data_IF_273473619623
#
_entry.id   IF_273473619623
#
_cell.length_a   1.000
_cell.length_b   1.000
_cell.length_c   1.000
_cell.angle_alpha   90.00
_cell.angle_beta   90.00
_cell.angle_gamma   90.00
#
_symmetry.space_group_name_H-M   'P 1'
#
loop_
_entity.id
_entity.type
_entity.pdbx_description
1 polymer ?
#
# COMPACT_ATOMS: atom_id res chain seq x y z
N UNK A 1 -5.21 40.82 37.06
CA UNK A 1 -4.34 41.18 35.83
C UNK A 1 -2.80 41.02 36.09
N UNK A 2 -2.16 40.41 34.85
CA UNK A 2 -0.52 40.59 35.22
C UNK A 2 -0.16 41.22 33.71
N UNK A 3 0.39 41.62 33.91
CA UNK A 3 1.44 42.24 32.42
C UNK A 3 2.70 41.70 32.16
N UNK A 4 2.85 41.04 31.36
CA UNK A 4 3.97 40.66 30.92
C UNK A 4 5.05 41.47 29.60
N UNK A 5 5.91 41.99 29.77
CA UNK A 5 6.95 42.24 28.91
C UNK A 5 7.76 41.34 27.87
N UNK A 6 7.03 40.99 26.96
CA UNK A 6 7.46 40.01 25.59
C UNK A 6 8.61 40.48 25.12
N UNK A 7 9.78 39.73 24.97
CA UNK A 7 11.17 40.23 23.76
C UNK A 7 10.22 40.54 22.26
N UNK A 8 11.16 41.36 21.73
CA UNK A 8 10.63 41.89 20.52
C UNK A 8 10.57 40.55 19.35
N UNK A 9 9.92 40.77 18.57
CA UNK A 9 9.07 39.41 17.73
C UNK A 9 10.32 39.28 16.18
N UNK A 10 10.87 40.20 16.20
CA UNK A 10 11.79 40.31 15.13
C UNK A 10 13.59 40.08 15.72
N UNK A 11 13.63 39.85 17.16
CA UNK A 11 14.92 39.99 17.67
C UNK A 11 15.80 38.80 16.80
N UNK A 12 17.11 39.09 16.31
CA UNK A 12 18.02 38.75 15.77
C UNK A 12 18.50 37.21 16.71
N UNK A 13 18.05 37.23 18.05
CA UNK A 13 18.10 35.93 18.82
C UNK A 13 17.21 35.24 18.52
N UNK A 14 17.38 33.47 17.97
CA UNK A 14 16.12 32.97 17.69
C UNK A 14 15.78 32.48 18.98
N UNK A 15 16.27 32.25 20.32
CA UNK A 15 15.78 31.97 21.41
C UNK A 15 14.94 33.40 22.55
N UNK A 16 14.71 34.75 22.25
CA UNK A 16 14.20 35.84 22.35
C UNK A 16 12.70 35.29 21.41
N UNK A 17 13.08 35.00 19.96
CA UNK A 17 11.57 34.69 18.81
C UNK A 17 10.95 34.04 19.74
N UNK A 18 11.69 32.38 19.98
CA UNK A 18 10.90 31.59 20.88
C UNK A 18 9.94 31.68 21.91
N UNK A 19 10.73 32.42 22.92
CA UNK A 19 10.30 33.23 23.93
C UNK A 19 9.07 34.22 23.63
N UNK A 20 8.92 34.83 22.96
CA UNK A 20 7.95 36.00 22.76
C UNK A 20 7.00 35.24 22.12
N UNK A 21 7.10 33.66 21.41
CA UNK A 21 6.17 33.27 20.75
C UNK A 21 5.34 32.32 21.92
N UNK A 22 6.01 31.73 22.53
CA UNK A 22 5.06 31.17 23.78
C UNK A 22 4.56 31.90 25.14
N UNK A 23 4.82 32.81 25.06
CA UNK A 23 4.23 34.26 25.68
C UNK A 23 2.91 34.47 25.58
N UNK A 24 2.92 35.21 24.19
CA UNK A 24 1.55 35.26 23.34
C UNK A 24 0.79 34.14 22.98
N UNK A 25 1.42 33.04 22.77
CA UNK A 25 0.27 31.46 23.11
C UNK A 25 -0.38 31.28 24.30
N UNK A 26 0.49 31.97 25.11
CA UNK A 26 -0.57 31.79 26.48
C UNK A 26 -0.61 32.93 26.98
N UNK A 27 -0.88 33.84 26.31
CA UNK A 27 -1.45 35.40 26.99
C UNK A 27 -3.00 35.27 26.36
N UNK A 28 -3.76 35.91 27.07
CA UNK A 28 -5.32 36.24 26.72
C UNK A 28 -5.79 37.07 26.28
N UNK A 29 -4.92 38.38 26.29
CA UNK A 29 -4.91 39.31 25.20
C UNK A 29 -3.61 40.34 25.05
N UNK A 30 -3.42 40.85 23.51
CA UNK A 30 -2.16 41.04 22.92
C UNK A 30 -2.05 42.77 23.42
N UNK A 31 -0.85 43.61 24.07
CA UNK A 31 -0.95 44.83 23.29
C UNK A 31 0.55 45.12 22.61
N UNK A 32 0.48 45.04 21.44
CA UNK A 32 1.39 45.80 20.06
C UNK A 32 1.58 46.94 20.38
N UNK A 33 2.84 47.10 20.71
CA UNK A 33 3.75 48.19 20.33
C UNK A 33 4.51 48.20 19.52
N UNK A 34 4.42 49.14 18.51
CA UNK A 34 4.82 49.71 17.32
C UNK A 34 5.31 51.35 17.55
N UNK A 35 6.16 51.38 16.50
CA UNK A 35 6.63 53.14 16.38
C UNK A 35 6.26 53.75 14.75
N UNK A 36 5.78 54.75 14.81
CA UNK A 36 5.63 55.43 13.50
C UNK A 36 7.19 54.97 12.02
N UNK A 37 8.42 54.60 12.55
CA UNK A 37 9.05 54.35 11.98
C UNK A 37 9.12 53.04 11.57
N UNK A 38 7.96 52.06 12.44
CA UNK A 38 8.16 50.15 12.16
C UNK A 38 7.17 50.11 11.91
N UNK A 39 5.40 50.64 11.67
CA UNK A 39 4.45 49.88 11.72
C UNK A 39 4.12 49.08 10.77
N UNK A 40 4.85 49.53 9.83
CA UNK A 40 4.80 48.67 8.06
C UNK A 40 5.51 47.33 8.47
N UNK A 41 6.53 47.07 8.92
CA UNK A 41 7.24 46.20 9.36
C UNK A 41 6.73 44.58 9.12
N UNK A 42 6.81 43.41 8.30
CA UNK A 42 6.23 42.83 7.89
C UNK A 42 6.09 41.61 8.63
N UNK A 43 6.75 41.22 10.04
CA UNK A 43 7.15 40.02 10.90
C UNK A 43 5.74 40.26 11.67
N UNK A 44 6.10 41.77 12.06
CA UNK A 44 4.54 41.99 13.46
C UNK A 44 3.40 41.32 12.62
N UNK A 45 3.21 42.11 11.81
CA UNK A 45 1.43 41.61 10.90
C UNK A 45 1.74 40.02 10.59
N UNK A 46 2.59 39.43 10.32
CA UNK A 46 2.18 38.03 9.79
C UNK A 46 1.86 37.47 11.76
N UNK A 47 2.50 37.97 12.67
CA UNK A 47 2.21 37.14 14.02
C UNK A 47 0.57 38.04 14.28
N UNK A 48 0.30 39.25 13.75
CA UNK A 48 -0.97 39.63 14.14
C UNK A 48 -2.47 38.86 13.56
N UNK A 49 -1.67 38.60 12.00
CA UNK A 49 -2.84 37.60 11.30
C UNK A 49 -3.28 36.98 12.14
N UNK A 50 -2.11 35.66 12.48
CA UNK A 50 -2.13 34.46 13.31
C UNK A 50 -3.20 34.95 14.39
N UNK A 51 -3.18 35.75 15.12
CA UNK A 51 -3.72 36.19 16.61
C UNK A 51 -5.42 37.02 15.97
N UNK A 52 -5.43 37.59 14.47
CA UNK A 52 -6.96 37.42 14.35
C UNK A 52 -7.37 36.03 14.12
N UNK A 53 -6.94 35.31 13.23
CA UNK A 53 -7.45 33.83 12.86
C UNK A 53 -7.66 33.27 14.37
N UNK A 54 -7.01 33.46 15.69
CA UNK A 54 -6.99 32.92 16.51
C UNK A 54 -8.34 33.70 17.62
N UNK A 55 -8.61 34.41 16.91
CA UNK A 55 -9.57 35.58 17.13
C UNK A 55 -9.16 35.93 18.69
N UNK A 56 -8.26 36.12 19.38
CA UNK A 56 -7.36 36.48 20.51
C UNK A 56 -7.23 38.53 20.20
N UNK A 57 -7.72 38.81 21.45
CA UNK A 57 -7.91 40.51 21.73
C UNK A 57 -6.72 40.73 21.75
N UNK A 58 -6.84 41.66 20.72
CA UNK A 58 -5.67 42.76 20.59
C UNK A 58 -5.96 44.46 20.66
N UNK A 59 -4.39 45.44 21.41
CA UNK A 59 -4.83 46.26 21.09
C UNK A 59 -3.42 47.27 20.89
N UNK A 60 -3.38 48.21 20.08
CA UNK A 60 -2.01 48.45 19.39
C UNK A 60 -2.25 50.29 19.93
N UNK A 61 -0.55 50.16 20.28
CA UNK A 61 -0.23 51.38 20.91
C UNK A 61 1.00 51.72 19.69
N UNK A 62 0.68 53.04 19.26
CA UNK A 62 1.67 53.66 17.89
C UNK A 62 2.41 54.55 18.75
N UNK A 63 3.84 54.27 19.15
CA UNK A 63 4.46 55.34 19.99
C UNK A 63 5.65 55.69 19.00
N UNK A 64 6.08 56.83 19.83
CA UNK A 64 7.00 57.59 19.31
C UNK A 64 6.64 58.63 17.57
N UNK A 65 5.46 58.82 17.54
CA UNK A 65 4.69 59.95 16.47
C UNK A 65 5.46 60.93 16.26
N UNK A 66 5.80 61.23 15.58
CA UNK A 66 5.81 62.50 15.51
C UNK A 66 5.02 63.33 15.40
N UNK A 67 5.37 64.91 16.41
CA UNK A 67 4.34 66.36 16.82
C UNK A 67 4.02 66.67 15.83
N UNK A 68 2.33 66.57 15.55
CA UNK A 68 2.03 66.93 14.65
C UNK A 68 1.54 65.93 13.32
N UNK A 69 1.98 64.55 13.27
CA UNK A 69 1.89 63.75 12.64
C UNK A 69 1.09 62.53 12.80
N UNK A 70 0.17 62.59 13.78
CA UNK A 70 -0.78 61.55 14.49
C UNK A 70 -1.85 60.75 13.89
N UNK A 71 -2.85 62.16 13.17
CA UNK A 71 -3.56 61.96 12.42
C UNK A 71 -3.35 60.68 11.14
N UNK A 72 -2.32 61.16 10.56
CA UNK A 72 -1.77 60.76 9.10
C UNK A 72 -1.53 59.23 9.46
N UNK A 73 -0.74 59.30 10.02
CA UNK A 73 0.06 57.98 10.64
C UNK A 73 -0.75 56.73 11.25
N UNK A 74 -1.97 57.37 12.54
CA UNK A 74 -2.54 56.35 12.69
C UNK A 74 -3.65 56.12 11.77
N UNK A 75 -4.09 57.02 10.99
CA UNK A 75 -4.78 56.36 9.77
C UNK A 75 -4.55 54.86 8.67
N UNK A 76 -3.26 55.43 8.68
CA UNK A 76 -2.35 54.71 7.79
C UNK A 76 -2.60 53.07 8.60
N UNK A 77 -2.25 53.15 9.75
CA UNK A 77 -2.13 52.34 10.18
C UNK A 77 -3.38 51.45 10.86
N UNK A 78 -4.47 52.11 11.08
CA UNK A 78 -5.92 51.56 11.62
C UNK A 78 -6.20 50.82 9.87
N UNK A 79 -5.90 51.60 8.69
CA UNK A 79 -6.10 50.76 7.53
C UNK A 79 -5.42 49.43 7.24
N UNK A 80 -4.16 49.17 7.61
CA UNK A 80 -2.85 47.70 7.71
C UNK A 80 -3.57 47.31 9.09
N UNK A 81 -4.74 47.53 9.99
CA UNK A 81 -5.03 46.60 10.66
C UNK A 81 -6.24 46.12 10.32
N UNK A 82 -7.19 46.94 9.61
CA UNK A 82 -8.24 46.53 8.59
C UNK A 82 -7.80 45.05 7.88
N UNK A 83 -7.41 45.50 7.07
CA UNK A 83 -6.61 44.32 6.20
C UNK A 83 -5.95 43.32 6.65
N UNK A 84 -5.72 43.20 7.96
CA UNK A 84 -5.13 42.17 8.65
C UNK A 84 -5.95 41.47 9.73
N UNK A 85 -6.90 41.86 9.46
CA UNK A 85 -8.61 41.52 10.36
C UNK A 85 -8.49 41.87 11.89
N UNK A 86 -8.00 42.90 12.28
CA UNK A 86 -7.58 43.50 13.50
C UNK A 86 -8.04 44.94 13.66
N UNK A 87 -9.01 45.29 13.07
CA UNK A 87 -9.76 46.97 12.22
C UNK A 87 -10.49 47.09 13.76
N UNK A 88 -10.94 46.46 14.84
CA UNK A 88 -11.48 46.72 15.51
C UNK A 88 -10.94 46.48 16.73
N UNK A 89 -10.00 46.46 16.73
CA UNK A 89 -8.53 46.73 17.98
C UNK A 89 -8.71 48.19 18.89
N UNK A 90 -8.63 48.56 19.59
CA UNK A 90 -8.14 49.85 19.99
C UNK A 90 -6.91 49.90 19.63
N UNK A 91 -6.65 51.51 19.40
CA UNK A 91 -5.71 52.32 18.60
C UNK A 91 -4.98 53.41 19.79
N UNK A 92 -3.84 53.32 20.24
CA UNK A 92 -3.55 54.21 21.31
C UNK A 92 -2.40 54.86 20.64
N UNK A 93 -2.03 56.24 20.08
CA UNK A 93 -1.02 56.95 19.81
C UNK A 93 -0.90 57.78 20.97
N UNK A 94 1.10 57.57 20.84
CA UNK A 94 1.72 58.00 21.52
C UNK A 94 2.69 59.21 21.03
N UNK A 95 2.74 60.68 21.39
CA UNK A 95 3.33 61.37 20.53
C UNK A 95 4.94 61.61 21.22
N UNK A 96 6.30 61.59 20.26
CA UNK A 96 7.36 61.71 20.97
C UNK A 96 7.55 63.05 21.85
N UNK A 97 8.11 62.85 22.91
CA UNK A 97 8.41 63.89 23.74
C UNK A 97 9.44 63.20 24.59
N UNK A 98 10.27 64.37 25.33
CA UNK A 98 11.17 64.31 26.58
C UNK A 98 10.93 63.33 28.03
N UNK A 99 11.44 62.74 27.78
CA UNK A 99 11.25 62.10 29.37
C UNK A 99 11.20 62.72 30.31
N UNK A 100 10.67 62.49 31.04
CA UNK A 100 10.73 62.79 32.93
C UNK A 100 11.37 61.66 33.87
N UNK A 101 12.52 61.92 34.20
CA UNK A 101 13.14 60.56 35.40
C UNK A 101 13.31 59.39 34.72
N UNK A 102 13.58 59.42 33.04
CA UNK A 102 13.66 57.97 32.12
C UNK A 102 11.95 57.21 31.67
N UNK A 103 11.12 58.04 32.05
CA UNK A 103 9.93 57.54 32.05
C UNK A 103 8.92 58.95 31.28
N UNK A 104 7.87 58.45 30.34
CA UNK A 104 7.23 59.37 29.19
C UNK A 104 6.31 60.10 30.76
N UNK A 105 5.85 60.90 30.38
CA UNK A 105 4.64 61.46 31.09
C UNK A 105 3.51 60.75 31.60
N UNK A 106 3.05 61.11 32.77
CA UNK A 106 1.46 60.39 32.78
C UNK A 106 0.56 60.88 31.96
N UNK A 107 0.57 61.36 31.49
CA UNK A 107 -0.81 62.51 30.80
C UNK A 107 -0.76 61.41 29.24
N UNK A 108 0.47 61.21 29.22
CA UNK A 108 0.75 60.55 27.80
C UNK A 108 0.68 59.05 27.42
N UNK A 109 0.52 58.18 28.25
CA UNK A 109 0.07 57.01 28.73
C UNK A 109 -0.94 56.88 29.66
N UNK A 110 -1.76 57.82 29.74
CA UNK A 110 -3.11 58.03 30.35
C UNK A 110 -4.34 57.46 29.67
N UNK A 111 -3.95 57.19 28.50
CA UNK A 111 -5.45 56.45 27.86
C UNK A 111 -5.41 55.00 27.75
N UNK A 112 -4.05 54.63 27.31
CA UNK A 112 -3.45 52.97 27.73
C UNK A 112 -3.59 52.89 28.69
N UNK A 113 -3.20 53.15 30.21
CA UNK A 113 -3.46 53.44 31.25
C UNK A 113 -5.27 52.96 31.83
N UNK A 114 -5.73 54.06 31.14
CA UNK A 114 -7.22 53.80 31.56
C UNK A 114 -8.36 52.59 30.99
N UNK A 115 -8.26 52.52 29.94
CA UNK A 115 -8.19 51.06 28.91
C UNK A 115 -7.77 50.02 29.91
N UNK A 116 -6.26 49.84 30.20
CA UNK A 116 -6.15 48.61 30.99
C UNK A 116 -6.86 48.35 32.41
N UNK A 117 -7.03 49.50 33.16
CA UNK A 117 -7.48 49.41 34.78
C UNK A 117 -9.20 49.70 34.51
N UNK A 118 -9.71 50.00 33.40
CA UNK A 118 -11.06 49.52 33.01
C UNK A 118 -11.08 48.12 32.77
N UNK A 119 -10.53 47.33 31.98
CA UNK A 119 -9.98 46.03 31.65
C UNK A 119 -9.72 45.55 33.09
N UNK A 120 -8.92 45.62 34.05
CA UNK A 120 -9.00 45.28 35.19
C UNK A 120 -9.87 45.33 36.07
N UNK A 121 -10.96 46.24 36.46
CA UNK A 121 -11.87 46.60 36.95
C UNK A 121 -13.19 45.23 36.71
N UNK A 122 -13.57 45.23 35.72
CA UNK A 122 -14.79 44.61 34.88
C UNK A 122 -14.48 42.83 34.73
N UNK A 123 -14.89 42.07 35.96
CA UNK A 123 -14.80 41.35 35.78
C UNK A 123 -15.53 40.20 34.57
N UNK A 124 -16.59 40.82 34.01
CA UNK A 124 -17.48 40.48 32.68
C UNK A 124 -16.64 40.37 31.80
N UNK A 125 -16.39 41.22 31.25
CA UNK A 125 -15.50 41.78 30.11
C UNK A 125 -14.02 41.13 30.16
N UNK A 126 -13.78 40.57 31.41
CA UNK A 126 -12.09 40.10 31.36
C UNK A 126 -12.63 38.35 30.96
N UNK A 127 -13.81 37.84 31.65
CA UNK A 127 -14.57 36.71 31.38
C UNK A 127 -14.87 36.65 29.76
N UNK A 128 -15.20 37.68 29.38
CA UNK A 128 -15.77 37.52 27.67
C UNK A 128 -14.70 37.58 26.76
N UNK A 129 -13.51 38.45 27.52
CA UNK A 129 -12.17 38.47 26.29
C UNK A 129 -11.30 36.70 26.62
N UNK A 130 -11.35 36.42 28.07
CA UNK A 130 -11.04 34.85 28.01
C UNK A 130 -11.30 34.02 26.92
N UNK A 131 -13.05 34.01 27.04
CA UNK A 131 -13.60 33.16 26.55
C UNK A 131 -13.84 33.02 25.11
N UNK A 132 -13.50 34.04 24.47
CA UNK A 132 -13.23 34.57 22.79
C UNK A 132 -11.98 33.91 22.41
N UNK A 133 -11.08 34.27 23.35
CA UNK A 133 -9.01 33.20 23.00
C UNK A 133 -9.03 32.05 23.16
N UNK A 134 -9.89 31.28 23.76
CA UNK A 134 -10.35 29.86 24.38
C UNK A 134 -11.47 29.46 23.24
N UNK A 135 -12.20 30.01 22.93
CA UNK A 135 -13.20 30.20 21.42
C UNK A 135 -12.36 29.73 20.33
N UNK A 136 -11.49 30.98 20.29
CA UNK A 136 -10.34 31.04 19.56
C UNK A 136 -9.68 29.66 18.51
N UNK A 137 -8.89 29.52 19.86
CA UNK A 137 -8.18 28.15 19.77
C UNK A 137 -8.51 26.88 19.89
N UNK A 138 -10.21 26.57 20.50
CA UNK A 138 -10.84 25.64 20.32
C UNK A 138 -11.29 25.28 18.58
N UNK A 139 -11.40 26.33 17.86
CA UNK A 139 -11.54 26.68 16.47
C UNK A 139 -10.66 25.59 15.68
N UNK A 140 -9.12 26.59 16.23
CA UNK A 140 -7.99 26.26 15.19
C UNK A 140 -7.62 24.59 15.72
N UNK A 141 -7.94 24.26 16.74
CA UNK A 141 -7.61 23.05 17.15
C UNK A 141 -8.37 22.08 15.89
N UNK A 142 -10.13 22.43 15.83
CA UNK A 142 -10.81 21.38 15.52
C UNK A 142 -10.08 21.49 14.08
N UNK A 143 -10.09 22.60 13.38
CA UNK A 143 -9.64 22.84 11.81
C UNK A 143 -8.43 21.79 11.56
N UNK A 144 -7.44 22.20 12.57
CA UNK A 144 -6.26 20.89 12.30
C UNK A 144 -6.58 19.60 12.83
N UNK A 145 -7.78 19.13 13.45
CA UNK A 145 -8.46 17.92 13.65
C UNK A 145 -8.73 17.08 12.06
N UNK A 146 -9.69 18.06 11.29
CA UNK A 146 -10.03 17.87 9.90
C UNK A 146 -9.02 17.51 9.32
N UNK A 147 -7.90 18.57 9.28
CA UNK A 147 -6.47 17.93 8.29
C UNK A 147 -6.33 16.60 8.38
N UNK A 148 -5.87 16.33 9.64
CA UNK A 148 -5.97 14.63 10.17
C UNK A 148 -6.52 13.91 9.73
N UNK A 149 -8.01 14.13 9.86
CA UNK A 149 -8.85 13.33 9.58
C UNK A 149 -8.95 12.90 8.37
N UNK A 150 -8.65 13.84 7.00
CA UNK A 150 -8.38 13.79 5.81
C UNK A 150 -6.83 13.23 5.70
N UNK A 151 -5.84 13.07 5.99
CA UNK A 151 -4.60 12.65 6.08
C UNK A 151 -5.00 11.26 6.20
N UNK A 152 -5.32 10.76 7.52
CA UNK A 152 -5.45 9.20 7.73
C UNK A 152 -6.74 8.62 7.09
N UNK A 153 -7.72 9.46 6.21
CA UNK A 153 -8.21 9.01 5.00
C UNK A 153 -7.92 8.31 3.81
N UNK A 154 -6.42 9.05 3.04
CA UNK A 154 -5.57 9.13 2.44
C UNK A 154 -4.75 8.04 2.35
N UNK A 155 -4.27 8.09 3.79
CA UNK A 155 -3.18 7.09 4.37
C UNK A 155 -3.85 5.78 4.31
N UNK A 156 -5.30 5.64 4.76
CA UNK A 156 -5.39 4.20 4.98
C UNK A 156 -6.62 3.63 3.28
N UNK A 157 -6.58 4.53 2.70
CA UNK A 157 -7.13 4.38 1.32
C UNK A 157 -5.31 3.72 0.61
N UNK A 158 -4.34 4.29 0.79
CA UNK A 158 -3.23 3.35 -0.09
C UNK A 158 -2.90 2.39 0.61
N UNK A 159 -3.35 2.44 1.92
CA UNK A 159 -3.17 0.49 2.44
C UNK A 159 -4.25 -0.44 2.10
N UNK A 160 -5.22 0.08 1.65
CA UNK A 160 -6.16 -0.52 1.34
C UNK A 160 -5.32 -0.79 -0.42
N UNK A 161 -5.36 -0.11 -0.70
CA UNK A 161 -5.00 -0.41 -2.33
C UNK A 161 -4.05 -1.58 -2.70
N UNK A 162 -2.94 -1.38 -1.52
CA UNK A 162 -1.87 -1.74 -1.34
C UNK A 162 -2.18 -3.37 -1.21
N UNK A 163 -3.25 -3.76 -0.10
CA UNK A 163 -3.46 -4.96 0.03
C UNK A 163 -4.12 -5.46 -1.31
N UNK A 164 -4.82 -4.99 -2.64
CA UNK A 164 -5.47 -5.17 -3.67
C UNK A 164 -4.37 -5.81 -4.27
N UNK A 165 -3.04 -4.95 -4.45
CA UNK A 165 -2.27 -5.43 -5.46
C UNK A 165 -1.61 -6.81 -4.81
N UNK A 166 -1.52 -6.53 -3.49
CA UNK A 166 -1.32 -8.32 -2.80
C UNK A 166 -2.28 -9.14 -3.94
N UNK A 167 -3.10 -9.07 -3.65
CA UNK A 167 -4.09 -10.15 -4.52
C UNK A 167 -4.02 -10.08 -5.82
N UNK A 168 -3.91 -9.29 -6.88
CA UNK A 168 -3.33 -9.00 -8.10
C UNK A 168 -2.44 -9.25 -8.74
N UNK A 169 -1.33 -9.74 -7.60
CA UNK A 169 -0.36 -9.98 -8.00
C UNK A 169 -0.49 -11.64 -7.80
N UNK A 170 -0.63 -11.93 -6.79
CA UNK A 170 -0.92 -13.92 -6.72
C UNK A 170 -2.08 -14.08 -7.84
N UNK A 171 -2.83 -13.43 -8.53
CA UNK A 171 -4.01 -13.62 -9.46
C UNK A 171 -3.52 -13.85 -10.58
N UNK A 172 -2.18 -12.68 -11.13
CA UNK A 172 -1.61 -12.99 -12.43
C UNK A 172 -0.12 -13.91 -12.10
N UNK A 173 -0.04 -14.17 -11.18
CA UNK A 173 0.90 -15.64 -10.85
C UNK A 173 0.31 -16.83 -11.76
N UNK A 174 -0.77 -16.68 -11.03
CA UNK A 174 -1.58 -18.21 -11.03
C UNK A 174 -1.97 -17.97 -12.81
N UNK A 175 -2.07 -16.60 -13.30
CA UNK A 175 -2.99 -17.23 -14.63
C UNK A 175 -1.75 -16.93 -15.46
N UNK A 176 -0.20 -16.57 -15.16
CA UNK A 176 0.94 -16.62 -15.90
C UNK A 176 1.26 -18.48 -15.58
N UNK A 177 1.41 -18.87 -14.31
CA UNK A 177 1.46 -20.47 -14.08
C UNK A 177 0.43 -21.16 -14.96
N UNK A 178 -1.39 -20.54 -14.88
CA UNK A 178 -2.07 -21.74 -15.71
C UNK A 178 -1.57 -21.67 -17.41
N UNK A 179 -1.13 -20.50 -17.91
CA UNK A 179 -0.33 -20.33 -19.08
C UNK A 179 0.74 -20.96 -19.49
N UNK A 180 1.38 -21.11 -18.63
CA UNK A 180 3.29 -22.32 -18.92
C UNK A 180 2.86 -23.50 -18.74
N UNK A 181 1.63 -24.06 -18.01
CA UNK A 181 1.40 -25.48 -17.77
C UNK A 181 0.84 -25.66 -18.41
N UNK A 182 0.25 -25.10 -19.84
CA UNK A 182 -0.45 -25.57 -20.72
C UNK A 182 -0.43 -25.45 -22.18
N UNK A 183 0.90 -24.42 -22.37
CA UNK A 183 1.45 -24.12 -23.51
C UNK A 183 2.30 -24.92 -24.46
N UNK A 184 2.41 -26.10 -23.56
CA UNK A 184 3.64 -26.99 -24.00
C UNK A 184 5.22 -26.50 -23.10
N UNK A 185 5.47 -25.23 -22.77
CA UNK A 185 6.82 -25.20 -22.31
C UNK A 185 7.78 -26.00 -22.03
N UNK A 186 6.72 -26.84 -20.73
CA UNK A 186 7.47 -27.51 -19.62
C UNK A 186 7.76 -28.90 -20.72
N UNK A 187 7.30 -28.89 -21.88
CA UNK A 187 7.65 -30.26 -22.87
C UNK A 187 8.96 -30.12 -23.85
N UNK A 188 9.30 -28.68 -23.70
CA UNK A 188 10.62 -28.92 -24.63
C UNK A 188 11.94 -29.18 -24.01
N UNK A 189 12.44 -29.48 -24.64
CA UNK A 189 14.57 -29.48 -24.68
C UNK A 189 14.30 -31.05 -23.69
N UNK A 190 14.93 -31.09 -22.48
CA UNK A 190 15.24 -32.75 -22.29
C UNK A 190 13.82 -33.58 -22.11
N UNK A 191 12.39 -32.57 -21.35
CA UNK A 191 11.84 -33.61 -21.51
C UNK A 191 11.33 -34.44 -22.48
N UNK A 192 11.07 -33.35 -23.83
CA UNK A 192 11.17 -34.29 -25.10
C UNK A 192 11.64 -35.09 -25.30
N UNK A 193 13.50 -35.08 -25.28
CA UNK A 193 14.29 -35.54 -25.61
C UNK A 193 14.00 -37.20 -24.79
N UNK A 194 13.64 -37.30 -23.86
CA UNK A 194 13.49 -38.46 -22.65
C UNK A 194 12.31 -39.04 -22.68
N UNK A 195 11.23 -38.42 -23.03
CA UNK A 195 10.24 -38.84 -23.36
C UNK A 195 9.98 -39.83 -24.84
N UNK A 196 10.77 -39.21 -25.87
CA UNK A 196 11.22 -39.43 -27.11
C UNK A 196 11.96 -40.92 -27.16
N UNK A 197 12.39 -41.03 -26.03
CA UNK A 197 13.48 -42.22 -25.26
C UNK A 197 12.37 -43.52 -24.90
N UNK A 198 11.73 -43.22 -23.87
CA UNK A 198 10.65 -43.78 -23.35
C UNK A 198 9.67 -44.35 -24.82
N UNK A 199 9.16 -43.49 -25.34
CA UNK A 199 8.32 -44.23 -26.52
C UNK A 199 8.79 -44.94 -27.75
N UNK A 200 10.25 -45.06 -27.64
CA UNK A 200 10.86 -45.27 -28.85
C UNK A 200 10.71 -44.38 -30.19
N UNK A 201 10.48 -43.34 -30.06
CA UNK A 201 10.22 -42.38 -31.21
C UNK A 201 10.79 -42.22 -32.83
N UNK A 202 11.75 -43.37 -33.08
CA UNK A 202 11.82 -43.11 -34.30
C UNK A 202 11.47 -43.98 -34.96
N UNK A 203 10.78 -45.03 -34.58
CA UNK A 203 9.73 -45.64 -35.41
C UNK A 203 8.25 -45.48 -34.97
N UNK A 204 7.98 -44.98 -34.42
CA UNK A 204 6.11 -44.52 -34.09
C UNK A 204 6.00 -43.05 -34.80
N UNK A 205 6.54 -42.36 -35.25
CA UNK A 205 6.31 -40.84 -36.20
C UNK A 205 6.16 -41.86 -36.90
N UNK A 206 7.21 -42.24 -38.18
CA UNK A 206 6.65 -42.99 -39.01
C UNK A 206 5.79 -43.54 -39.56
N UNK A 207 4.86 -44.59 -38.47
CA UNK A 207 3.76 -45.64 -38.54
C UNK A 207 2.68 -44.80 -38.30
N UNK A 208 2.66 -43.54 -37.83
CA UNK A 208 1.28 -42.67 -37.22
C UNK A 208 0.73 -42.38 -38.36
N UNK A 209 1.05 -42.64 -39.78
CA UNK A 209 0.79 -42.23 -41.30
C UNK A 209 -0.14 -43.60 -41.97
N UNK A 210 -0.40 -44.98 -41.21
CA UNK A 210 -0.24 -45.64 -41.68
C UNK A 210 -1.71 -46.81 -41.27
N UNK A 211 -2.28 -45.78 -40.28
CA UNK A 211 -4.05 -46.48 -39.79
C UNK A 211 -3.49 -46.76 -38.43
N UNK A 212 -5.01 -46.57 -37.51
CA UNK A 212 -5.01 -46.72 -35.92
C UNK A 212 -5.20 -47.92 -35.35
N UNK A 213 -5.69 -48.90 -36.35
CA UNK A 213 -6.54 -50.30 -36.19
C UNK A 213 -6.03 -51.02 -34.85
N UNK A 214 -4.22 -50.89 -35.73
CA UNK A 214 -3.27 -51.95 -35.24
C UNK A 214 -2.19 -51.32 -33.96
N UNK A 215 -2.06 -49.76 -33.65
CA UNK A 215 -1.81 -49.39 -32.92
C UNK A 215 -2.30 -49.95 -31.54
N UNK A 216 -3.24 -50.26 -31.13
CA UNK A 216 -3.50 -50.83 -29.92
C UNK A 216 -3.00 -52.23 -29.27
N UNK A 217 -2.96 -53.06 -30.27
CA UNK A 217 -2.11 -54.42 -30.31
C UNK A 217 -0.91 -54.10 -29.97
N UNK A 218 0.04 -53.71 -30.33
CA UNK A 218 1.33 -53.23 -30.72
C UNK A 218 1.87 -52.46 -29.34
N UNK A 219 0.67 -51.59 -28.81
CA UNK A 219 1.32 -50.95 -27.74
C UNK A 219 0.96 -51.46 -26.64
N UNK A 220 -0.22 -52.77 -26.55
CA UNK A 220 -0.25 -53.76 -25.83
C UNK A 220 1.05 -54.60 -25.50
N UNK A 221 1.80 -54.90 -26.89
CA UNK A 221 2.84 -55.69 -26.78
C UNK A 221 4.14 -55.32 -26.90
N UNK A 222 4.62 -53.68 -27.01
CA UNK A 222 5.31 -53.28 -26.39
C UNK A 222 5.82 -53.40 -25.02
N UNK A 223 4.54 -52.61 -24.55
CA UNK A 223 4.27 -53.17 -23.20
C UNK A 223 4.63 -54.00 -22.17
N UNK A 224 4.68 -55.40 -22.79
CA UNK A 224 4.98 -56.35 -22.63
C UNK A 224 6.06 -57.00 -22.10
N UNK A 225 7.08 -56.17 -23.04
CA UNK A 225 8.74 -56.02 -23.17
C UNK A 225 8.83 -55.35 -21.93
N UNK A 226 10.12 -55.75 -21.12
CA UNK A 226 11.25 -54.72 -20.10
C UNK A 226 10.09 -53.22 -20.01
N UNK A 227 9.68 -52.88 -19.12
CA UNK A 227 9.36 -51.32 -19.09
C UNK A 227 10.31 -50.44 -18.93
N UNK A 228 10.40 -49.40 -19.84
CA UNK A 228 11.22 -48.50 -20.42
C UNK A 228 11.26 -47.85 -19.12
N UNK A 229 12.46 -47.39 -18.60
CA UNK A 229 12.65 -46.46 -17.42
C UNK A 229 11.93 -44.81 -17.38
N UNK A 230 11.17 -44.93 -16.92
CA UNK A 230 10.06 -43.42 -16.79
C UNK A 230 10.79 -42.72 -15.86
N UNK A 231 11.68 -43.09 -14.93
CA UNK A 231 12.11 -42.36 -13.91
C UNK A 231 13.26 -40.60 -14.35
N UNK A 232 13.53 -40.98 -15.43
CA UNK A 232 14.64 -39.82 -16.20
C UNK A 232 13.23 -38.35 -16.72
N UNK A 233 12.31 -38.88 -17.13
CA UNK A 233 11.12 -38.06 -17.90
C UNK A 233 10.07 -37.57 -16.63
N UNK A 234 10.15 -38.33 -15.69
CA UNK A 234 9.61 -37.19 -14.39
C UNK A 234 10.31 -36.67 -13.55
N UNK A 235 11.80 -37.00 -13.29
CA UNK A 235 12.36 -35.91 -13.17
C UNK A 235 13.11 -34.64 -14.07
N UNK A 236 12.77 -34.69 -14.76
CA UNK A 236 12.91 -33.39 -15.84
C UNK A 236 11.54 -32.55 -15.90
N UNK A 237 10.12 -33.30 -15.84
CA UNK A 237 9.25 -32.66 -15.76
C UNK A 237 9.08 -32.10 -14.24
N UNK A 238 9.71 -32.99 -13.29
CA UNK A 238 9.72 -32.71 -11.42
C UNK A 238 10.63 -30.94 -11.83
N UNK A 239 11.60 -31.37 -12.23
CA UNK A 239 12.70 -29.66 -12.27
C UNK A 239 12.19 -29.05 -12.66
N UNK A 240 11.48 -29.66 -14.14
CA UNK A 240 10.76 -28.20 -14.96
C UNK A 240 9.55 -27.17 -14.36
N UNK A 241 8.99 -27.77 -13.77
CA UNK A 241 7.80 -27.28 -12.64
C UNK A 241 8.09 -27.14 -11.77
N UNK A 242 9.10 -27.41 -10.62
CA UNK A 242 10.00 -26.72 -9.47
C UNK A 242 10.09 -25.38 -10.17
N UNK A 243 10.79 -25.35 -11.18
CA UNK A 243 11.66 -24.22 -11.58
C UNK A 243 10.74 -22.97 -12.15
N UNK A 244 9.41 -23.32 -12.75
CA UNK A 244 8.26 -22.26 -12.55
C UNK A 244 7.71 -21.93 -12.01
N UNK A 245 7.49 -22.52 -10.85
CA UNK A 245 6.74 -22.31 -9.47
C UNK A 245 7.58 -21.57 -9.12
N UNK A 246 9.59 -21.75 -8.48
CA UNK A 246 10.21 -20.57 -8.26
C UNK A 246 10.12 -19.58 -8.92
N UNK A 247 10.28 -19.24 -9.90
CA UNK A 247 10.57 -18.23 -10.46
C UNK A 247 8.81 -16.89 -10.44
N UNK A 248 7.46 -17.55 -10.14
CA UNK A 248 6.67 -17.47 -10.04
C UNK A 248 6.74 -16.65 -8.77
N UNK A 249 7.11 -17.94 -7.58
CA UNK A 249 7.52 -17.46 -6.16
C UNK A 249 8.13 -15.79 -6.11
N UNK A 250 9.28 -16.48 -6.71
CA UNK A 250 10.18 -14.63 -6.70
C UNK A 250 9.51 -13.36 -7.37
N UNK A 251 8.71 -13.89 -8.16
CA UNK A 251 7.60 -12.75 -9.12
C UNK A 251 6.77 -11.75 -8.42
N UNK A 252 5.91 -12.75 -7.83
CA UNK A 252 5.04 -12.30 -6.88
C UNK A 252 5.25 -11.13 -5.87
N UNK A 253 6.57 -11.60 -5.26
CA UNK A 253 7.13 -10.52 -4.47
C UNK A 253 7.50 -9.13 -4.58
N UNK A 254 8.37 -9.42 -5.86
CA UNK A 254 8.88 -8.26 -6.79
C UNK A 254 8.07 -7.91 -7.63
N UNK A 255 6.38 -7.90 -7.40
CA UNK A 255 5.71 -7.42 -8.11
C UNK A 255 4.65 -6.88 -7.72
N UNK A 256 4.66 -7.33 -6.34
CA UNK A 256 3.84 -6.83 -4.94
C UNK A 256 4.89 -5.94 -4.55
N UNK A 257 6.38 -5.46 -4.23
CA UNK A 257 6.81 -5.22 -4.07
C UNK A 257 7.23 -3.80 -4.53
N UNK A 258 7.37 -3.83 -5.98
CA UNK A 258 7.22 -2.90 -7.08
C UNK A 258 6.50 -1.73 -6.80
N UNK A 259 5.12 -2.09 -6.52
CA UNK A 259 4.19 -1.00 -6.38
C UNK A 259 4.13 -0.42 -4.84
N UNK A 260 4.84 -1.00 -3.94
CA UNK A 260 4.89 -0.42 -2.48
C UNK A 260 5.68 0.37 -2.48
N UNK A 261 7.27 0.63 -2.97
CA UNK A 261 7.78 1.38 -3.02
C UNK A 261 8.25 2.89 -3.62
N UNK A 262 6.54 3.06 -4.07
CA UNK A 262 6.08 4.40 -4.66
C UNK A 262 5.23 4.93 -3.63
N UNK A 263 5.35 4.41 -3.04
CA UNK A 263 3.92 4.66 -1.89
C UNK A 263 4.68 5.05 -1.03
N UNK A 264 4.57 6.13 -0.42
CA UNK A 264 4.68 7.04 1.27
C UNK A 264 4.53 6.03 2.19
N UNK A 265 3.34 5.65 1.77
CA UNK A 265 2.59 4.96 3.04
C UNK A 265 2.92 3.38 3.24
N UNK A 266 3.26 2.24 2.32
CA UNK A 266 3.89 1.13 2.21
C UNK A 266 5.33 1.27 2.25
N UNK A 267 6.50 2.05 1.53
CA UNK A 267 7.78 2.38 1.45
C UNK A 267 8.70 1.61 2.64
N UNK A 268 8.12 2.29 3.82
CA UNK A 268 8.88 1.65 4.91
C UNK A 268 8.63 0.09 5.04
N UNK A 269 7.23 -0.24 4.46
CA UNK A 269 7.09 -1.57 5.07
C UNK A 269 8.06 -2.96 4.09
N UNK A 270 8.39 -2.28 3.10
CA UNK A 270 8.31 -3.13 1.87
C UNK A 270 10.29 -3.24 2.31
N UNK A 271 11.14 -2.03 2.91
CA UNK A 271 12.34 -2.20 3.37
C UNK A 271 13.01 -2.98 4.84
N UNK A 272 11.51 -2.81 5.33
CA UNK A 272 11.30 -3.98 6.67
C UNK A 272 11.05 -5.21 6.81
N UNK A 273 10.48 -5.65 5.40
CA UNK A 273 10.61 -6.69 4.99
C UNK A 273 11.38 -7.83 4.95
N UNK A 274 11.62 -9.35 5.48
CA UNK A 274 13.08 -9.78 4.91
C UNK A 274 13.08 -10.31 3.39
N UNK A 275 14.03 -10.59 2.62
CA UNK A 275 14.03 -10.73 0.86
C UNK A 275 13.72 -12.18 1.53
N UNK A 276 13.71 -12.77 0.18
CA UNK A 276 13.05 -13.85 -0.02
C UNK A 276 14.35 -14.77 0.02
N UNK A 277 14.18 -16.11 0.83
CA UNK A 277 16.04 -17.05 0.72
C UNK A 277 15.63 -17.94 -0.23
N UNK A 278 16.16 -17.74 -1.47
CA UNK A 278 16.28 -18.46 -2.80
C UNK A 278 16.69 -19.51 -2.51
N UNK A 279 17.36 -20.64 -1.16
CA UNK A 279 16.69 -21.92 -0.76
C UNK A 279 15.59 -22.30 -0.07
N UNK A 280 15.21 -21.79 0.39
CA UNK A 280 13.54 -22.19 0.97
C UNK A 280 12.64 -21.58 -0.50
N UNK A 281 12.98 -21.08 -1.37
CA UNK A 281 11.73 -20.57 -2.85
C UNK A 281 12.03 -22.06 -3.84
N UNK A 282 13.49 -22.74 -3.64
CA UNK A 282 13.80 -23.77 -4.26
C UNK A 282 13.44 -25.17 -3.72
N UNK A 283 13.23 -25.17 -2.29
CA UNK A 283 12.91 -26.25 -1.61
C UNK A 283 11.29 -26.56 -1.29
N UNK A 284 10.66 -25.55 -1.46
CA UNK A 284 9.07 -25.63 -1.51
C UNK A 284 8.86 -25.58 -2.80
N UNK A 285 9.56 -24.76 -3.95
CA UNK A 285 8.85 -25.48 -5.11
C UNK A 285 8.65 -26.69 -5.39
N UNK A 286 10.46 -27.55 -5.46
CA UNK A 286 10.65 -28.70 -4.99
C UNK A 286 9.01 -29.79 -4.32
N UNK A 287 8.57 -29.43 -3.20
CA UNK A 287 7.90 -29.72 -1.99
C UNK A 287 6.72 -29.79 -2.96
N UNK A 288 6.34 -28.39 -3.49
CA UNK A 288 5.01 -28.80 -3.99
C UNK A 288 5.02 -29.45 -4.81
N UNK A 289 5.83 -29.42 -6.09
CA UNK A 289 5.65 -30.43 -7.25
C UNK A 289 5.53 -31.74 -6.85
N UNK A 290 6.25 -32.62 -5.88
CA UNK A 290 5.87 -33.75 -5.54
C UNK A 290 5.09 -34.19 -4.90
N UNK A 291 4.08 -32.88 -3.87
CA UNK A 291 3.29 -33.05 -3.38
C UNK A 291 1.78 -33.13 -4.28
N UNK A 292 1.85 -32.64 -5.40
CA UNK A 292 0.87 -33.12 -6.45
C UNK A 292 0.83 -33.96 -7.81
N UNK A 293 2.13 -34.31 -7.92
CA UNK A 293 2.71 -35.82 -8.35
C UNK A 293 1.99 -37.17 -7.21
N UNK A 294 2.16 -37.21 -6.29
CA UNK A 294 1.54 -37.81 -5.22
C UNK A 294 0.38 -37.68 -5.36
N UNK A 295 -0.23 -36.62 -5.17
CA UNK A 295 -1.72 -36.94 -5.42
C UNK A 295 -2.51 -37.21 -6.95
N UNK A 296 -1.29 -36.73 -7.74
CA UNK A 296 -2.07 -37.03 -9.15
C UNK A 296 -1.86 -38.53 -9.27
N UNK A 297 -0.68 -39.54 -8.87
CA UNK A 297 -1.09 -41.05 -8.59
C UNK A 297 -2.07 -41.65 -7.74
N UNK A 298 -2.60 -41.03 -6.83
CA UNK A 298 -3.45 -41.37 -6.14
C UNK A 298 -4.94 -40.97 -7.02
N UNK A 299 -5.24 -39.83 -7.69
CA UNK A 299 -6.11 -40.00 -8.46
C UNK A 299 -6.19 -40.77 -9.80
N UNK A 300 -5.48 -41.12 -10.60
CA UNK A 300 -4.99 -42.36 -11.26
C UNK A 300 -5.85 -43.50 -10.59
N UNK A 301 -5.04 -43.71 -9.50
CA UNK A 301 -5.64 -45.36 -9.10
C UNK A 301 -7.03 -45.34 -8.06
N UNK A 302 -7.84 -44.09 -7.76
CA UNK A 302 -9.32 -44.04 -7.57
C UNK A 302 -9.92 -44.04 -8.93
N UNK A 303 -9.49 -43.47 -9.90
CA UNK A 303 -10.70 -43.72 -11.06
C UNK A 303 -10.48 -44.31 -11.66
N UNK A 304 -9.54 -45.27 -11.43
CA UNK A 304 -10.13 -46.98 -11.76
C UNK A 304 -11.26 -47.71 -11.24
N UNK A 305 -12.46 -47.12 -10.73
CA UNK A 305 -13.73 -47.53 -10.54
C UNK A 305 -14.42 -48.84 -10.93
N UNK A 306 -13.57 -49.96 -12.01
CA UNK A 306 -13.79 -50.75 -12.46
C UNK A 306 -12.51 -51.82 -12.24
N UNK A 307 -12.42 -53.23 -12.02
CA UNK A 307 -11.91 -54.24 -11.42
C UNK A 307 -10.76 -54.18 -13.49
N UNK A 308 -11.45 -53.35 -14.14
CA UNK A 308 -10.61 -53.72 -15.67
C UNK A 308 -10.13 -52.98 -15.70
N UNK A 309 -10.44 -51.58 -15.61
CA UNK A 309 -9.41 -50.16 -15.65
C UNK A 309 -8.12 -50.31 -14.33
N UNK A 310 -8.43 -50.98 -13.44
CA UNK A 310 -7.30 -51.13 -12.52
C UNK A 310 -6.54 -51.84 -12.72
N UNK A 311 -7.17 -53.63 -13.75
CA UNK A 311 -6.13 -54.51 -13.97
C UNK A 311 -5.09 -53.66 -15.32
N UNK A 312 -6.00 -53.01 -16.12
CA UNK A 312 -4.94 -51.79 -17.55
C UNK A 312 -3.91 -51.15 -16.78
N UNK A 313 -4.45 -50.15 -15.88
CA UNK A 313 -3.14 -49.41 -14.71
C UNK A 313 -2.07 -50.11 -14.55
N UNK A 314 -2.22 -51.26 -13.99
CA UNK A 314 -1.16 -52.32 -13.19
C UNK A 314 -0.96 -52.66 -14.69
N UNK A 315 -1.21 -53.48 -15.60
CA UNK A 315 -0.95 -53.70 -16.83
C UNK A 315 0.24 -52.61 -17.60
N UNK A 316 -0.16 -51.29 -17.51
CA UNK A 316 0.55 -50.56 -18.73
C UNK A 316 1.95 -49.82 -17.46
N UNK A 317 1.74 -49.94 -16.31
CA UNK A 317 2.51 -49.38 -14.91
C UNK A 317 1.76 -47.60 -14.52
N UNK A 318 1.40 -47.65 -13.31
CA UNK A 318 1.27 -46.58 -12.85
C UNK A 318 2.22 -45.58 -12.89
N UNK A 319 3.14 -45.08 -13.16
CA UNK A 319 4.31 -44.41 -13.17
C UNK A 319 4.04 -43.93 -14.76
N UNK A 320 4.66 -44.76 -16.10
CA UNK A 320 3.85 -44.20 -16.80
C UNK A 320 2.57 -43.63 -16.95
N UNK A 321 1.64 -43.70 -16.65
CA UNK A 321 0.36 -43.17 -16.53
C UNK A 321 0.37 -41.95 -15.78
N UNK A 322 1.25 -41.76 -14.90
CA UNK A 322 1.08 -40.87 -14.37
C UNK A 322 1.86 -39.78 -15.38
N UNK A 323 3.17 -40.34 -15.63
CA UNK A 323 3.74 -39.28 -16.21
C UNK A 323 2.94 -38.90 -17.98
N UNK A 324 2.34 -40.13 -17.93
CA UNK A 324 1.66 -39.61 -19.67
C UNK A 324 0.06 -38.78 -19.31
N UNK A 325 -0.08 -38.50 -18.07
CA UNK A 325 -0.68 -37.62 -17.60
C UNK A 325 -0.36 -36.39 -17.22
N UNK A 326 0.99 -36.30 -16.72
CA UNK A 326 1.49 -35.13 -16.86
C UNK A 326 2.01 -34.38 -18.33
N UNK A 327 2.20 -35.11 -19.21
CA UNK A 327 2.44 -34.56 -20.19
C UNK A 327 0.99 -34.48 -21.24
N UNK A 328 -0.22 -34.87 -20.92
CA UNK A 328 -1.39 -34.52 -21.26
C UNK A 328 -1.55 -33.42 -21.03
N UNK A 329 -1.63 -32.94 -19.34
CA UNK A 329 -1.89 -31.78 -18.84
C UNK A 329 -1.06 -30.46 -19.28
N UNK A 330 0.02 -30.77 -19.51
CA UNK A 330 0.85 -29.89 -20.29
C UNK A 330 1.04 -29.33 -21.77
N UNK A 331 0.70 -30.19 -21.90
CA UNK A 331 -0.01 -30.21 -23.93
C UNK A 331 -1.00 -29.52 -23.86
N UNK A 332 -2.27 -29.61 -22.87
CA UNK A 332 -3.74 -29.15 -23.51
C UNK A 332 -4.04 -28.08 -23.24
N UNK A 333 -3.14 -26.95 -23.81
CA UNK A 333 -3.74 -25.98 -23.97
C UNK A 333 -4.33 -25.92 -25.54
N UNK A 334 -5.37 -25.37 -25.92
CA UNK A 334 -5.86 -24.97 -27.57
C UNK A 334 -5.07 -24.07 -28.34
N UNK A 335 -3.93 -23.74 -28.39
CA UNK A 335 -3.24 -22.58 -29.00
C UNK A 335 -2.14 -23.01 -29.75
N UNK A 336 -1.55 -24.10 -29.66
CA UNK A 336 -0.28 -24.48 -30.78
C UNK A 336 -1.01 -24.57 -32.38
N UNK A 337 -0.69 -23.17 -32.78
CA UNK A 337 -0.73 -22.41 -34.11
C UNK A 337 0.90 -22.47 -34.18
N UNK A 338 1.58 -23.58 -34.99
CA UNK A 338 2.52 -22.97 -35.44
C UNK A 338 3.42 -24.50 -36.04
N UNK A 339 4.51 -24.63 -36.64
CA UNK A 339 5.42 -25.38 -37.37
C UNK A 339 6.55 -26.36 -35.76
N UNK A 340 6.32 -25.65 -34.66
CA UNK A 340 6.51 -26.46 -33.48
C UNK A 340 5.70 -27.17 -32.96
N UNK A 341 4.38 -27.38 -33.16
CA UNK A 341 3.39 -28.06 -32.82
C UNK A 341 3.52 -29.50 -33.97
N UNK A 342 4.70 -29.79 -34.49
CA UNK A 342 5.01 -31.15 -35.25
C UNK A 342 5.37 -32.14 -34.03
N UNK A 343 6.00 -31.71 -33.09
CA UNK A 343 7.08 -32.43 -32.58
C UNK A 343 6.15 -33.13 -30.87
N UNK A 344 6.37 -31.47 -30.05
CA UNK A 344 5.11 -31.87 -29.01
C UNK A 344 3.85 -32.32 -29.14
N UNK A 345 3.17 -31.76 -30.13
CA UNK A 345 1.82 -32.48 -30.07
C UNK A 345 1.95 -33.77 -30.78
N UNK A 346 2.86 -33.95 -31.50
CA UNK A 346 2.76 -36.15 -31.61
C UNK A 346 3.13 -36.74 -30.07
N UNK A 347 4.06 -36.15 -29.36
CA UNK A 347 4.26 -36.84 -28.09
C UNK A 347 3.35 -36.44 -27.24
N UNK A 348 2.19 -35.37 -26.94
CA UNK A 348 1.40 -35.65 -26.71
C UNK A 348 -0.24 -36.28 -27.02
N UNK A 349 -0.25 -36.01 -28.51
CA UNK A 349 -1.04 -37.57 -28.88
C UNK A 349 -0.62 -38.92 -28.45
N UNK A 350 0.86 -39.20 -28.34
CA UNK A 350 1.17 -40.74 -28.24
C UNK A 350 0.75 -40.85 -26.40
N UNK A 351 0.72 -40.01 -25.30
CA UNK A 351 0.29 -39.82 -24.11
C UNK A 351 -1.49 -40.00 -24.27
N UNK A 352 -1.76 -38.77 -24.31
CA UNK A 352 -3.44 -39.06 -24.43
C UNK A 352 -3.83 -40.45 -25.27
N UNK A 353 -3.34 -41.22 -26.03
CA UNK A 353 -3.58 -42.25 -26.66
C UNK A 353 -3.71 -43.52 -26.02
N UNK A 354 -2.54 -43.33 -25.04
CA UNK A 354 -2.04 -44.19 -23.79
C UNK A 354 -2.92 -44.22 -23.27
N UNK A 355 -3.36 -43.24 -22.35
CA UNK A 355 -4.50 -43.01 -21.30
C UNK A 355 -6.08 -42.71 -21.73
N UNK A 356 -6.40 -42.88 -23.06
CA UNK A 356 -7.52 -43.15 -23.72
C UNK A 356 -7.87 -44.63 -23.72
N UNK A 357 -6.80 -45.50 -23.90
CA UNK A 357 -6.45 -46.62 -23.82
C UNK A 357 -6.92 -47.22 -22.69
N UNK A 358 -6.41 -47.13 -21.55
CA UNK A 358 -6.67 -47.54 -20.16
C UNK A 358 -8.15 -46.69 -19.36
N UNK A 359 -8.08 -45.80 -20.11
CA UNK A 359 -9.66 -44.94 -19.05
C UNK A 359 -10.63 -44.43 -19.73
N UNK A 360 -10.58 -44.52 -21.20
CA UNK A 360 -11.43 -43.72 -22.39
C UNK A 360 -11.08 -41.99 -22.35
N UNK A 361 -11.48 -41.74 -23.82
CA UNK A 361 -11.54 -40.62 -23.82
C UNK A 361 -11.77 -39.36 -22.96
N UNK A 362 -13.56 -39.53 -22.55
CA UNK A 362 -14.06 -38.97 -21.71
C UNK A 362 -13.56 -38.59 -20.02
N UNK A 363 -12.69 -40.02 -19.65
CA UNK A 363 -12.21 -39.91 -18.46
C UNK A 363 -11.07 -39.30 -17.67
N UNK A 364 -9.81 -39.15 -19.50
CA UNK A 364 -9.02 -39.00 -19.59
C UNK A 364 -9.02 -37.24 -19.52
N UNK A 365 -10.07 -36.59 -20.03
CA UNK A 365 -10.57 -35.23 -19.89
C UNK A 365 -10.48 -34.35 -18.80
N UNK A 366 -11.67 -35.09 -17.92
CA UNK A 366 -11.71 -35.31 -16.35
C UNK A 366 -10.70 -35.37 -15.72
N UNK A 367 -9.55 -36.42 -15.88
CA UNK A 367 -8.65 -36.40 -15.37
C UNK A 367 -7.20 -34.90 -15.03
N UNK A 368 -7.22 -34.81 -16.28
CA UNK A 368 -6.39 -33.73 -16.43
C UNK A 368 -6.83 -32.47 -16.02
N UNK A 369 -8.63 -32.37 -16.22
CA UNK A 369 -8.79 -30.87 -15.72
C UNK A 369 -8.79 -30.77 -14.27
N UNK A 370 -8.73 -31.93 -13.75
CA UNK A 370 -8.83 -32.31 -12.39
C UNK A 370 -7.57 -32.22 -11.59
N UNK A 371 -6.76 -32.25 -12.12
CA UNK A 371 -5.32 -32.49 -12.16
C UNK A 371 -4.50 -31.17 -12.03
N UNK A 372 -4.70 -30.79 -12.82
CA UNK A 372 -4.73 -29.23 -13.37
C UNK A 372 -5.14 -27.90 -11.92
N UNK A 373 -6.12 -28.13 -12.01
CA UNK A 373 -7.05 -27.48 -10.56
C UNK A 373 -6.69 -27.78 -9.31
N UNK A 374 -5.89 -28.85 -9.11
CA UNK A 374 -4.77 -29.24 -7.80
C UNK A 374 -3.89 -28.28 -7.91
N UNK A 375 -3.09 -28.66 -8.87
CA UNK A 375 -1.86 -27.78 -9.19
C UNK A 375 -2.16 -26.48 -8.79
N UNK A 376 -2.96 -25.75 -9.49
CA UNK A 376 -3.00 -24.32 -9.39
C UNK A 376 -3.68 -24.12 -7.98
N UNK A 377 -4.81 -24.69 -7.39
CA UNK A 377 -4.91 -24.54 -5.63
C UNK A 377 -3.93 -24.53 -4.87
N UNK A 378 -3.34 -25.66 -4.96
CA UNK A 378 -1.73 -25.59 -4.16
C UNK A 378 -0.80 -24.85 -4.61
N UNK A 379 -0.90 -23.87 -6.05
CA UNK A 379 0.11 -22.87 -5.81
C UNK A 379 -0.53 -21.64 -5.26
N UNK A 380 -1.51 -21.40 -5.48
CA UNK A 380 -2.81 -20.36 -5.20
C UNK A 380 -2.11 -20.15 -3.36
N UNK A 381 -1.96 -20.85 -2.95
CA UNK A 381 -2.09 -21.61 -1.35
C UNK A 381 -0.32 -20.66 -1.18
N UNK A 382 0.41 -21.77 -1.55
CA UNK A 382 1.83 -20.87 -1.70
C UNK A 382 2.16 -19.61 -2.00
N UNK A 383 1.49 -19.28 -3.24
CA UNK A 383 1.73 -17.76 -3.67
C UNK A 383 1.11 -16.78 -2.87
N UNK A 384 -0.24 -17.06 -1.84
CA UNK A 384 -0.76 -16.47 -0.57
C UNK A 384 0.31 -16.43 0.55
N UNK A 385 0.97 -17.75 0.76
CA UNK A 385 1.78 -17.60 1.93
C UNK A 385 2.96 -16.86 1.51
N UNK A 386 3.66 -16.65 0.60
CA UNK A 386 4.74 -16.14 0.11
C UNK A 386 4.71 -14.37 0.10
N UNK A 387 3.24 -13.86 -0.02
CA UNK A 387 3.23 -12.60 0.20
C UNK A 387 2.48 -12.43 1.63
N UNK A 388 2.02 -13.27 2.14
CA UNK A 388 1.47 -13.18 3.83
C UNK A 388 2.11 -12.13 4.55
N UNK A 389 4.32 -12.51 4.42
CA UNK A 389 4.61 -11.29 5.16
C UNK A 389 4.46 -9.91 4.58
N UNK A 390 4.29 -9.82 3.97
CA UNK A 390 3.58 -8.19 3.35
C UNK A 390 2.26 -7.86 3.57
N UNK A 391 1.31 -8.98 3.47
CA UNK A 391 0.17 -8.74 3.86
C UNK A 391 0.00 -8.54 5.39
N UNK A 392 0.86 -9.17 6.42
CA UNK A 392 0.43 -9.57 7.95
C UNK A 392 1.20 -7.68 8.18
N UNK A 393 2.43 -6.85 7.25
CA UNK A 393 3.19 -5.90 7.39
C UNK A 393 2.30 -4.86 7.62
N UNK A 394 0.95 -4.74 6.85
CA UNK A 394 0.20 -3.75 6.76
C UNK A 394 -0.06 -3.63 7.96
N UNK A 395 -0.85 -2.33 8.43
CA UNK A 395 -0.99 -1.89 9.93
C UNK A 395 -2.74 -1.66 9.72
N UNK A 396 -3.32 -1.94 10.89
CA UNK A 396 -4.96 -2.01 10.93
C UNK A 396 -5.34 -0.66 10.42
N UNK A 397 -6.50 -0.72 10.00
CA UNK A 397 -7.04 1.40 9.71
C UNK A 397 -6.84 1.80 10.83
N UNK A 398 -7.23 2.88 10.76
CA UNK A 398 -7.14 4.13 12.06
C UNK A 398 -8.34 4.21 12.31
N UNK A 399 -8.34 4.99 14.06
CA UNK A 399 -9.74 4.51 14.24
C UNK A 399 -10.13 6.33 13.82
N UNK A 400 -10.44 6.65 13.03
CA UNK A 400 -11.05 8.17 12.20
C UNK A 400 -12.25 7.98 12.99
N UNK A 401 -13.48 6.90 13.08
CA UNK A 401 -14.40 7.20 13.47
C UNK A 401 -14.53 7.77 14.81
N UNK A 402 -13.91 7.47 15.69
CA UNK A 402 -13.15 8.01 17.50
C UNK A 402 -12.77 9.01 17.08
N UNK A 403 -12.08 9.88 16.48
CA UNK A 403 -11.34 11.19 16.28
C UNK A 403 -12.60 11.70 16.07
N UNK A 404 -13.48 11.24 15.14
CA UNK A 404 -14.88 12.58 14.41
C UNK A 404 -15.86 12.78 15.50
N UNK A 405 -15.92 11.65 15.98
CA UNK A 405 -16.92 11.85 17.11
C UNK A 405 -16.53 12.60 18.07
N UNK A 406 -15.19 12.84 18.73
CA UNK A 406 -14.56 13.62 19.64
C UNK A 406 -14.26 15.00 19.53
N UNK A 407 -14.32 14.96 18.03
CA UNK A 407 -14.49 16.65 17.33
C UNK A 407 -15.82 17.15 17.23
N UNK A 408 -17.12 16.42 16.38
CA UNK A 408 -17.75 16.43 16.59
C UNK A 408 -18.61 16.94 17.90
N UNK A 409 -18.22 16.26 19.35
CA UNK A 409 -18.85 16.26 20.70
C UNK A 409 -18.06 17.63 21.32
N UNK A 410 -16.73 18.27 20.68
CA UNK A 410 -15.97 19.53 20.61
C UNK A 410 -16.98 20.73 20.15
N UNK A 411 -17.21 20.50 18.90
CA UNK A 411 -17.96 21.19 18.12
C UNK A 411 -19.60 21.96 18.05
N UNK A 412 -20.02 20.68 19.06
CA UNK A 412 -21.65 20.87 19.54
C UNK A 412 -21.48 21.81 21.01
N UNK A 413 -20.18 21.10 21.61
CA UNK A 413 -20.11 22.00 23.23
C UNK A 413 -19.53 23.18 22.92
N UNK A 414 -18.91 23.26 21.84
CA UNK A 414 -18.50 24.81 21.73
C UNK A 414 -19.48 26.10 20.95
N UNK A 415 -20.38 25.28 20.03
CA UNK A 415 -21.34 25.93 19.35
C UNK A 415 -20.91 26.09 17.99
N UNK A 416 -19.54 25.63 17.81
CA UNK A 416 -18.55 25.63 16.03
C UNK A 416 -19.46 25.32 15.45
N UNK A 417 -20.53 24.87 14.76
CA UNK A 417 -21.22 24.46 13.67
C UNK A 417 -21.72 25.58 13.06
#
# INVERSE_FOLDING_TARGET
MALLDAPDLDSVVEGNRSLARQLLDAADLWVFVTTAARYADAVPWEVLGQAAQRDIAVAVVLNRVPTGTMDEVAADLHRLMTVHGIGDAPLVGIEEQPLVGGLLPAEAVGPLRAWLEGLGADSHTRAEVARRTLAGSVRQVVAGVHVVEDALGEHDAALRTAGTHLEEAVEASLERLAVSTGDGTLLRGEVLARWQEVIGAADFTRRLGQGVSHLRDRLTAALRGKPAPVAPVEDALEAGLASLLREEFSRVREDAAATWVREPATVALVRAAAPADPTELDRRSVEITRGWQAELLVLVRTQGGSRRTTARVLAVGTNLVGVSLMVVIFASTGGLTGAEVGVAGATAAVAQKLLEVVFGDQAVRTLATRARAMLLERARTALEEEVSPLRDALPPASDRAVLARARGDVESDWGLR
#
